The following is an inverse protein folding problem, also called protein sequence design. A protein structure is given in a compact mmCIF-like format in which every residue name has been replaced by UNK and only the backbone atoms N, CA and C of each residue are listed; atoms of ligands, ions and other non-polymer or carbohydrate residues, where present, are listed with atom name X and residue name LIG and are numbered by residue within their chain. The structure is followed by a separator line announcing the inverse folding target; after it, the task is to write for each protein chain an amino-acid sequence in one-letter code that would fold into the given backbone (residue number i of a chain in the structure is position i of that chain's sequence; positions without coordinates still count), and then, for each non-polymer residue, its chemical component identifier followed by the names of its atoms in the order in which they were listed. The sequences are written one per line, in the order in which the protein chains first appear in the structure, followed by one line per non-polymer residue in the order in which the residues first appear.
data_IF_172027571951
#
_entry.id   IF_172027571951
#
_cell.length_a   1.000
_cell.length_b   1.000
_cell.length_c   1.000
_cell.angle_alpha   90.00
_cell.angle_beta   90.00
_cell.angle_gamma   90.00
#
_symmetry.space_group_name_H-M   'P 1'
#
loop_
_entity.id
_entity.type
_entity.pdbx_description
1 polymer ?
#
# COMPACT_ATOMS: atom_id res chain seq x y z
N UNK A 1 -7.78 -10.66 -0.35
CA UNK A 1 -6.53 -10.65 -1.17
C UNK A 1 -6.57 -9.88 -2.84
N UNK A 2 -5.62 -8.95 -3.18
CA UNK A 2 -5.46 -8.44 -4.31
C UNK A 2 -4.49 -9.13 -5.37
N UNK A 3 -4.87 -9.43 -6.05
CA UNK A 3 -4.12 -9.95 -7.60
C UNK A 3 -3.38 -9.80 -8.82
N UNK A 4 -2.30 -9.35 -8.66
CA UNK A 4 -1.81 -8.55 -10.11
C UNK A 4 -2.36 -8.93 -11.22
N UNK A 5 -3.06 -8.33 -11.81
CA UNK A 5 -3.21 -8.69 -13.35
C UNK A 5 -2.69 -8.28 -14.54
N UNK A 6 -2.18 -7.41 -14.42
CA UNK A 6 -1.37 -6.58 -15.65
C UNK A 6 -0.25 -5.53 -14.90
N UNK A 7 0.21 -4.90 -16.23
CA UNK A 7 1.19 -4.05 -16.05
C UNK A 7 0.91 -3.10 -16.61
N UNK A 8 1.64 -1.53 -15.99
CA UNK A 8 1.01 -0.45 -16.14
C UNK A 8 2.34 0.77 -16.21
N UNK A 9 2.21 1.44 -17.05
CA UNK A 9 3.93 2.51 -16.80
C UNK A 9 3.54 3.41 -15.76
N UNK A 10 5.04 3.29 -14.90
CA UNK A 10 5.28 4.37 -13.95
C UNK A 10 4.76 5.83 -13.82
N UNK A 11 4.10 5.84 -13.07
CA UNK A 11 3.49 7.58 -12.82
C UNK A 11 4.03 8.32 -11.99
N UNK A 12 4.02 9.86 -11.94
CA UNK A 12 4.27 10.76 -10.66
C UNK A 12 3.31 10.31 -9.29
N UNK A 13 3.61 9.99 -8.39
CA UNK A 13 3.33 10.21 -7.34
C UNK A 13 3.59 11.68 -6.04
N UNK A 14 2.98 11.83 -5.17
CA UNK A 14 3.30 13.00 -4.71
C UNK A 14 2.93 11.82 -3.02
N UNK A 15 3.63 11.33 -2.57
CA UNK A 15 3.76 11.35 -0.74
C UNK A 15 3.98 11.89 -0.25
N UNK A 16 2.58 11.86 0.64
CA UNK A 16 2.28 12.90 2.08
C UNK A 16 2.81 11.66 3.23
N UNK A 17 3.98 12.51 4.71
CA UNK A 17 3.57 12.23 5.76
C UNK A 17 3.49 12.73 6.94
N UNK A 18 2.55 12.64 7.66
CA UNK A 18 1.68 13.57 8.85
C UNK A 18 1.56 12.93 9.65
N UNK A 19 1.00 13.70 11.08
CA UNK A 19 0.65 13.29 12.44
C UNK A 19 0.00 12.52 12.73
N UNK A 20 -1.17 12.15 12.11
CA UNK A 20 -2.70 11.86 11.74
C UNK A 20 -2.66 10.83 11.13
N UNK A 21 -2.10 10.72 10.42
CA UNK A 21 -2.07 9.57 9.04
C UNK A 21 -0.32 8.91 8.98
N UNK A 22 0.32 7.79 9.16
CA UNK A 22 1.43 7.27 8.78
C UNK A 22 1.94 7.08 7.19
N UNK A 23 1.30 7.50 6.11
CA UNK A 23 0.98 7.65 4.67
C UNK A 23 0.03 8.01 3.97
N UNK A 24 -0.16 8.84 3.20
CA UNK A 24 -0.55 8.61 1.83
C UNK A 24 0.29 8.83 0.52
N UNK A 25 -0.69 8.52 -0.48
CA UNK A 25 0.17 8.22 -1.70
C UNK A 25 -1.14 8.80 -2.80
N UNK A 26 -1.03 9.93 -3.59
CA UNK A 26 -1.87 10.04 -4.70
C UNK A 26 -1.30 9.80 -5.89
N UNK A 27 -1.50 9.45 -6.76
CA UNK A 27 -0.98 9.50 -8.50
C UNK A 27 -1.73 10.68 -8.89
N UNK A 28 -0.63 11.02 -9.71
CA UNK A 28 -0.50 12.77 -10.44
C UNK A 28 -2.20 12.74 -11.69
N UNK A 29 -2.60 11.80 -12.05
CA UNK A 29 -4.21 11.64 -12.35
C UNK A 29 -5.23 11.95 -11.58
N UNK A 30 -5.35 12.93 -11.08
CA UNK A 30 -6.16 13.41 -9.66
C UNK A 30 -7.65 13.13 -10.25
N UNK A 31 -7.99 12.06 -10.11
CA UNK A 31 -9.60 10.92 -10.20
C UNK A 31 -9.55 10.61 -8.86
N UNK A 32 -10.68 10.33 -8.88
CA UNK A 32 -11.10 9.77 -7.62
C UNK A 32 -11.25 8.39 -8.03
N UNK A 33 -10.95 7.63 -7.33
CA UNK A 33 -10.84 6.24 -7.09
C UNK A 33 -12.62 5.92 -7.45
N UNK A 34 -12.87 4.73 -8.53
CA UNK A 34 -13.58 3.90 -9.03
C UNK A 34 -13.68 2.63 -7.74
N UNK A 35 -13.24 1.86 -7.02
CA UNK A 35 -12.90 1.12 -6.23
C UNK A 35 -12.15 1.06 -5.37
N UNK A 36 -12.52 0.46 -3.80
CA UNK A 36 -11.81 0.58 -2.61
C UNK A 36 -11.32 -0.27 -2.41
N UNK A 37 -10.15 -1.37 -2.28
CA UNK A 37 -9.41 -2.52 -1.37
C UNK A 37 -9.28 -1.84 -0.21
N UNK A 38 -9.30 -2.55 1.17
CA UNK A 38 -9.52 -1.90 2.06
C UNK A 38 -9.02 -3.43 2.90
N UNK A 39 -7.93 -3.33 3.59
CA UNK A 39 -7.24 -4.35 4.38
C UNK A 39 -7.12 -4.04 5.81
N UNK A 40 -6.66 -4.72 6.67
CA UNK A 40 -6.47 -4.46 8.12
C UNK A 40 -7.61 -5.63 9.02
N UNK A 41 -7.92 -4.97 10.43
CA UNK A 41 -8.91 -5.05 10.99
C UNK A 41 -9.97 -4.50 11.29
N UNK A 42 -10.31 -2.97 10.49
CA UNK A 42 -11.01 -2.02 10.55
C UNK A 42 -11.32 -1.19 11.39
N UNK A 43 -10.65 -1.30 12.31
CA UNK A 43 -10.70 -0.53 14.09
C UNK A 43 -9.09 0.17 14.31
N UNK A 44 -8.21 -0.60 14.43
CA UNK A 44 -7.02 -0.42 15.00
C UNK A 44 -5.81 -0.24 13.61
N UNK A 45 -6.20 -1.11 12.57
CA UNK A 45 -5.10 -1.22 11.52
C UNK A 45 -5.99 -1.19 10.36
N UNK A 46 -6.42 0.00 9.50
CA UNK A 46 -6.68 0.45 8.04
C UNK A 46 -5.78 0.93 6.90
N UNK A 47 -5.82 -0.38 5.92
CA UNK A 47 -5.28 0.23 4.88
C UNK A 47 -6.23 0.37 4.01
N UNK A 48 -6.18 1.39 2.83
CA UNK A 48 -6.89 1.33 1.46
C UNK A 48 -5.58 1.68 0.03
N UNK A 49 -6.30 0.94 -1.10
CA UNK A 49 -6.07 1.37 -1.90
C UNK A 49 -7.27 1.44 -3.02
N UNK A 50 -6.69 2.50 -3.48
CA UNK A 50 -7.96 3.46 -4.50
C UNK A 50 -7.33 2.61 -5.73
N UNK A 51 -8.32 2.74 -6.76
CA UNK A 51 -8.30 1.65 -7.98
C UNK A 51 -9.25 2.36 -9.05
N UNK A 52 -8.87 2.01 -10.38
CA UNK A 52 -9.79 2.68 -11.47
C UNK A 52 -10.82 1.68 -11.26
N UNK A 53 -11.85 1.22 -12.14
CA UNK A 53 -12.96 0.68 -12.79
C UNK A 53 -12.19 -0.64 -13.68
N UNK A 54 -10.79 0.18 -13.93
CA UNK A 54 -9.96 -1.06 -15.35
C UNK A 54 -8.42 -1.79 -14.24
N UNK A 55 -9.03 -1.35 -12.83
CA UNK A 55 -7.65 -1.94 -11.38
C UNK A 55 -6.56 -0.81 -11.67
N UNK A 56 -6.07 0.22 -12.35
CA UNK A 56 -5.10 0.80 -12.27
C UNK A 56 -4.94 1.36 -10.75
N UNK A 57 -4.19 1.30 -10.17
CA UNK A 57 -3.72 2.45 -8.68
C UNK A 57 -3.96 3.68 -8.90
N UNK A 58 -4.56 4.57 -8.38
CA UNK A 58 -4.88 5.81 -7.84
C UNK A 58 -4.78 6.37 -6.93
N UNK A 59 -4.88 5.90 -5.51
CA UNK A 59 -4.21 6.28 -4.21
C UNK A 59 -3.77 5.11 -3.29
N UNK A 60 -3.02 5.36 -2.55
CA UNK A 60 -2.95 4.46 -1.31
C UNK A 60 -2.71 5.65 0.21
N UNK A 61 -3.40 4.71 0.79
CA UNK A 61 -3.74 5.34 2.29
C UNK A 61 -3.49 4.52 3.33
N UNK A 62 -2.13 4.13 4.30
CA UNK A 62 -2.46 3.61 5.96
C UNK A 62 -3.25 4.76 6.42
N UNK A 63 -4.26 4.50 6.59
CA UNK A 63 -5.58 4.92 7.42
C UNK A 63 -5.04 4.99 9.08
N UNK A 64 -4.34 3.84 9.69
CA UNK A 64 -4.47 3.87 10.55
C UNK A 64 -3.32 2.32 10.95
N UNK A 65 -2.56 2.72 12.25
CA UNK A 65 -1.99 1.21 12.47
C UNK A 65 -1.81 1.75 14.17
N UNK A 66 -1.90 0.13 14.98
CA UNK A 66 -1.73 0.14 16.36
C UNK A 66 -0.27 0.22 16.23
N UNK A 67 -0.07 0.87 17.54
CA UNK A 67 1.56 1.11 17.94
C UNK A 67 2.77 -0.36 17.84
N UNK A 68 1.55 -1.28 18.34
CA UNK A 68 2.04 -2.57 18.91
C UNK A 68 2.30 -3.56 17.26
N UNK A 69 1.62 -2.85 16.06
CA UNK A 69 1.89 -3.40 14.87
C UNK A 69 3.33 -2.78 14.40
N UNK A 70 3.73 -2.02 14.92
CA UNK A 70 4.92 -0.97 14.34
C UNK A 70 6.21 -1.53 15.03
N UNK A 71 7.43 -1.81 14.03
CA UNK A 71 8.55 -2.09 14.42
C UNK A 71 9.49 -1.05 13.97
N UNK A 72 10.24 -0.71 14.67
CA UNK A 72 11.50 0.14 14.16
C UNK A 72 12.54 -0.15 14.49
N UNK A 73 13.10 0.59 13.42
CA UNK A 73 14.59 -0.85 13.01
C UNK A 73 16.07 0.62 12.70
N UNK A 74 16.89 0.51 12.96
CA UNK A 74 18.01 1.20 12.78
C UNK A 74 19.07 0.38 11.47
N UNK A 75 17.88 -0.21 10.89
CA UNK A 75 19.06 -0.83 9.23
C UNK A 75 18.58 0.47 8.17
N UNK A 76 19.53 -0.02 7.26
CA UNK A 76 19.08 0.42 5.94
C UNK A 76 18.56 -0.57 5.39
N UNK A 77 17.58 0.00 4.30
CA UNK A 77 16.40 -1.50 3.60
C UNK A 77 17.41 -2.32 2.48
N UNK A 78 17.52 -3.23 2.05
CA UNK A 78 18.13 -4.16 1.40
C UNK A 78 17.16 -4.42 0.32
N UNK A 79 16.69 -4.64 -1.05
CA UNK A 79 16.82 -5.17 -1.98
C UNK A 79 17.41 -6.92 -1.99
N UNK A 80 16.55 -7.84 -1.87
CA UNK A 80 16.98 -9.25 -1.93
C UNK A 80 16.01 -10.06 -2.97
N UNK A 81 15.08 -9.49 -3.64
CA UNK A 81 14.47 -10.17 -4.73
C UNK A 81 14.65 -8.80 -6.11
N UNK A 82 13.80 -9.88 -7.26
CA UNK A 82 13.98 -8.70 -8.33
C UNK A 82 12.64 -7.60 -8.92
N UNK A 83 12.96 -6.69 -9.00
CA UNK A 83 12.84 -5.45 -8.98
C UNK A 83 12.68 -4.93 -10.51
N UNK A 84 11.02 -4.93 -11.11
CA UNK A 84 10.34 -4.34 -12.26
C UNK A 84 10.24 -3.01 -11.99
N UNK A 85 10.33 -2.08 -13.28
CA UNK A 85 9.88 -0.67 -13.53
C UNK A 85 8.82 -0.18 -13.91
N UNK A 86 7.47 -0.91 -13.36
CA UNK A 86 6.14 -0.60 -13.58
C UNK A 86 5.22 -0.39 -12.75
N UNK A 87 3.76 -0.21 -12.70
CA UNK A 87 3.68 0.24 -11.60
C UNK A 87 2.32 -1.39 -12.17
N UNK A 88 1.84 -2.09 -10.66
CA UNK A 88 0.75 -3.27 -11.03
C UNK A 88 -0.28 -2.39 -11.31
N UNK A 89 -1.47 -3.28 -12.22
CA UNK A 89 -2.44 -3.31 -12.63
C UNK A 89 -3.22 -4.42 -11.79
N UNK A 90 -4.48 -4.17 -10.72
CA UNK A 90 -4.93 -5.20 -10.00
C UNK A 90 -6.34 -5.56 -10.78
N UNK A 91 -6.66 -7.08 -10.67
CA UNK A 91 -8.00 -7.85 -11.03
C UNK A 91 -9.05 -7.09 -10.15
N UNK A 92 -10.00 -6.52 -10.61
CA UNK A 92 -11.05 -6.10 -10.09
C UNK A 92 -12.49 -6.53 -10.88
N UNK A 93 -12.64 -7.15 -11.65
CA UNK A 93 -13.37 -8.57 -12.17
C UNK A 93 -14.48 -8.86 -10.85
N UNK A 94 -14.26 -9.34 -9.93
CA UNK A 94 -14.52 -9.13 -8.59
C UNK A 94 -15.66 -8.47 -7.84
N UNK A 95 -15.80 -7.05 -8.49
CA UNK A 95 -16.26 -6.32 -7.82
C UNK A 95 -17.63 -5.79 -8.35
N UNK A 96 -18.45 -6.26 -7.43
CA UNK A 96 -20.13 -5.96 -8.09
C UNK A 96 -20.78 -4.61 -7.65
N UNK A 97 -20.36 -3.58 -8.24
CA UNK A 97 -20.77 -2.17 -8.43
C UNK A 97 -22.31 -1.89 -8.57
N UNK A 98 -23.09 -2.08 -7.90
CA UNK A 98 -24.48 -1.45 -7.32
C UNK A 98 -24.57 0.25 -7.36
N UNK A 99 -25.16 0.94 -8.20
CA UNK A 99 -25.59 1.97 -8.23
C UNK A 99 -26.01 2.64 -7.25
N UNK A 100 -26.92 2.09 -6.70
CA UNK A 100 -27.38 2.57 -5.40
C UNK A 100 -27.24 2.50 -3.60
N UNK A 101 -25.91 1.65 -4.05
CA UNK A 101 -24.97 1.43 -3.35
C UNK A 101 -23.56 2.01 -2.42
N UNK A 102 -23.36 2.78 -2.03
CA UNK A 102 -22.18 3.19 -2.11
C UNK A 102 -20.95 2.59 -1.27
N UNK A 103 -21.56 1.17 -0.91
CA UNK A 103 -20.47 0.36 0.11
C UNK A 103 -20.09 -0.45 -0.93
N UNK A 104 -20.85 -0.77 -2.08
CA UNK A 104 -20.39 -1.75 -3.23
C UNK A 104 -18.79 -1.54 -4.01
N UNK A 105 -18.77 -0.39 -3.82
CA UNK A 105 -17.38 -0.23 -4.10
C UNK A 105 -16.07 -0.83 -3.62
N UNK A 106 -16.37 -1.02 -1.77
CA UNK A 106 -15.28 -1.53 -1.11
C UNK A 106 -15.56 -2.76 -1.28
N UNK A 107 -14.12 -3.60 -1.47
CA UNK A 107 -13.74 -4.88 -1.23
C UNK A 107 -13.05 -4.85 0.08
N UNK A 108 -13.82 -5.47 1.33
CA UNK A 108 -12.76 -5.17 2.24
C UNK A 108 -12.45 -6.85 2.47
N UNK A 109 -11.28 -7.16 3.32
CA UNK A 109 -10.53 -7.68 3.97
C UNK A 109 -9.67 -7.72 5.33
N UNK A 110 -10.41 -7.92 6.10
CA UNK A 110 -10.54 -7.12 7.36
C UNK A 110 -10.25 -8.24 8.18
N UNK A 111 -9.85 -9.27 7.48
CA UNK A 111 -8.59 -10.60 8.18
C UNK A 111 -7.23 -10.35 8.11
N UNK A 112 -7.06 -9.37 7.14
CA UNK A 112 -5.64 -9.38 6.90
C UNK A 112 -4.72 -8.45 8.29
N UNK A 113 -3.47 -9.01 8.73
CA UNK A 113 -2.89 -8.57 10.02
C UNK A 113 -1.40 -7.74 9.24
N UNK A 114 -1.61 -6.55 9.53
CA UNK A 114 -0.77 -5.28 9.14
C UNK A 114 0.61 -5.20 10.08
N UNK A 115 1.84 -4.83 9.49
CA UNK A 115 2.78 -4.41 10.32
C UNK A 115 3.35 -3.71 9.40
N UNK A 116 3.87 -2.45 10.21
CA UNK A 116 4.54 -1.54 9.26
C UNK A 116 6.07 -1.45 9.84
N UNK A 117 6.81 -1.63 9.37
CA UNK A 117 8.19 -1.58 9.83
C UNK A 117 9.13 0.03 9.57
N UNK A 118 9.43 1.04 10.47
CA UNK A 118 10.10 2.00 10.01
C UNK A 118 11.79 1.79 10.08
N UNK A 119 12.25 2.46 8.91
CA UNK A 119 13.30 2.06 9.06
C UNK A 119 14.26 3.70 9.47
N UNK A 120 15.69 3.50 8.78
CA UNK A 120 16.23 4.94 8.55
C UNK A 120 15.78 6.34 7.53
N UNK A 121 15.30 5.55 6.68
CA UNK A 121 14.98 6.16 5.12
C UNK A 121 13.84 5.79 4.56
N UNK A 122 13.34 4.84 4.68
CA UNK A 122 12.36 4.18 4.49
C UNK A 122 10.92 3.21 4.82
N UNK A 123 9.86 2.86 5.13
CA UNK A 123 8.71 2.13 5.49
C UNK A 123 8.44 1.01 4.91
N UNK A 124 7.93 -0.13 5.61
CA UNK A 124 7.56 -1.33 5.11
C UNK A 124 6.48 -1.50 5.27
N UNK A 125 5.42 -1.84 4.90
CA UNK A 125 3.88 -2.21 5.41
C UNK A 125 3.60 -3.68 4.64
N UNK A 126 3.63 -4.65 5.87
CA UNK A 126 3.76 -6.16 5.27
C UNK A 126 2.54 -6.83 5.68
N UNK A 127 2.21 -7.34 5.01
CA UNK A 127 0.63 -8.65 5.14
C UNK A 127 1.11 -9.64 5.63
N UNK A 128 0.88 -10.25 7.18
CA UNK A 128 1.72 -10.91 7.90
C UNK A 128 1.03 -11.99 7.48
N UNK A 129 -0.49 -12.49 7.22
CA UNK A 129 -0.86 -13.72 7.36
C UNK A 129 -0.98 -13.93 5.40
N UNK A 130 -0.10 -13.20 4.60
CA UNK A 130 -0.21 -13.37 3.67
C UNK A 130 1.41 -14.17 2.76
N UNK A 131 1.68 -14.92 2.09
CA UNK A 131 3.08 -15.36 1.45
C UNK A 131 3.89 -14.08 1.13
N UNK A 132 5.65 -14.26 1.27
CA UNK A 132 6.07 -13.24 1.32
C UNK A 132 6.39 -12.67 -0.14
N UNK A 133 6.64 -11.26 0.11
CA UNK A 133 6.42 -10.88 -1.67
C UNK A 133 8.20 -11.51 -2.06
N UNK A 134 8.50 -11.96 -3.39
CA UNK A 134 9.19 -12.95 -3.88
C UNK A 134 9.66 -11.56 -5.23
N UNK A 135 8.96 -10.69 -5.52
CA UNK A 135 8.87 -10.04 -6.89
C UNK A 135 8.47 -8.19 -6.35
N UNK A 136 9.46 -7.55 -7.09
CA UNK A 136 8.98 -5.83 -6.82
C UNK A 136 8.59 -4.83 -7.72
N UNK A 137 7.44 -4.64 -8.24
CA UNK A 137 6.99 -3.46 -9.14
C UNK A 137 7.43 -2.19 -8.41
N UNK A 138 8.24 -1.17 -9.07
CA UNK A 138 8.92 0.03 -8.57
C UNK A 138 7.87 0.93 -9.33
N UNK A 139 7.61 2.03 -8.85
CA UNK A 139 7.08 3.03 -9.67
C UNK A 139 7.85 4.35 -8.74
N UNK A 140 8.32 5.62 -9.00
CA UNK A 140 9.52 6.28 -8.03
C UNK A 140 10.21 5.85 -7.07
N UNK A 141 9.65 6.06 -5.12
CA UNK A 141 9.51 5.49 -4.45
C UNK A 141 9.13 4.51 -3.70
N UNK A 142 8.40 4.43 -4.14
CA UNK A 142 7.30 3.27 -3.89
C UNK A 142 7.40 2.37 -5.04
N UNK A 143 7.56 1.08 -3.86
CA UNK A 143 7.23 -0.64 -4.30
C UNK A 143 5.81 -1.28 -3.61
N UNK A 144 5.47 -2.16 -4.59
CA UNK A 144 4.41 -3.15 -4.40
C UNK A 144 5.39 -4.62 -4.27
N UNK A 145 5.52 -5.25 -3.35
CA UNK A 145 5.89 -6.45 -2.95
C UNK A 145 4.45 -7.71 -3.50
N UNK A 146 5.12 -8.61 -4.45
CA UNK A 146 4.05 -9.35 -4.62
C UNK A 146 4.78 -10.92 -4.75
N UNK A 147 3.83 -11.76 -4.00
CA UNK A 147 3.92 -13.25 -3.68
C UNK A 147 3.86 -14.17 -5.27
N UNK A 148 4.05 -15.20 -4.55
CA UNK A 148 3.99 -16.38 -5.36
C UNK A 148 2.97 -16.52 -6.61
N UNK A 149 1.94 -16.25 -5.76
CA UNK A 149 0.76 -16.16 -6.21
C UNK A 149 0.23 -14.97 -7.36
N UNK A 150 1.29 -13.86 -7.23
CA UNK A 150 0.98 -12.20 -7.84
C UNK A 150 -0.04 -11.63 -6.62
N UNK A 151 -0.14 -11.94 -5.72
CA UNK A 151 -1.08 -11.40 -4.62
C UNK A 151 -0.22 -10.57 -3.86
N UNK A 152 -0.75 -8.93 -3.75
CA UNK A 152 -0.17 -7.97 -2.90
C UNK A 152 0.29 -8.16 -1.28
N UNK A 153 1.79 -8.44 -1.17
CA UNK A 153 2.11 -8.81 0.39
C UNK A 153 3.02 -7.84 0.94
N UNK A 154 3.18 -6.56 0.01
CA UNK A 154 3.59 -5.79 1.04
C UNK A 154 3.72 -4.38 -0.26
N UNK A 155 3.48 -3.18 0.70
CA UNK A 155 4.11 -2.06 0.58
C UNK A 155 5.49 -1.38 0.88
N UNK A 156 6.06 -0.85 -0.26
CA UNK A 156 7.46 -0.10 0.13
C UNK A 156 7.54 1.39 0.05
N UNK A 157 8.11 2.24 1.12
CA UNK A 157 8.32 3.49 0.06
C UNK A 157 9.81 4.23 0.83
N UNK A 158 10.87 4.31 0.17
CA UNK A 158 12.06 4.57 -0.09
C UNK A 158 12.22 6.20 -0.36
N UNK A 159 13.65 6.53 0.19
CA UNK A 159 13.81 8.13 0.33
C UNK A 159 12.98 9.24 1.19
N UNK A 160 12.64 8.46 2.21
CA UNK A 160 11.79 9.56 3.26
C UNK A 160 12.65 10.02 4.03
N UNK A 161 12.44 11.00 4.37
CA UNK A 161 13.63 12.20 5.04
C UNK A 161 13.41 12.00 6.64
N UNK A 162 14.46 12.54 7.22
CA UNK A 162 14.53 12.58 8.78
C UNK A 162 13.39 13.05 9.06
N UNK A 163 12.78 14.28 8.92
CA UNK A 163 11.85 14.42 9.99
C UNK A 163 10.45 13.94 9.72
N UNK A 164 10.01 13.28 8.45
CA UNK A 164 9.13 12.79 7.93
C UNK A 164 9.24 10.97 9.00
N UNK A 165 10.14 10.93 9.26
CA UNK A 165 10.55 9.84 9.77
C UNK A 165 10.48 9.88 11.15
N UNK A 166 10.74 10.77 12.08
CA UNK A 166 10.92 11.17 13.15
C UNK A 166 9.43 11.70 13.74
N UNK A 167 8.48 12.16 12.05
CA UNK A 167 6.93 12.76 12.39
C UNK A 167 6.69 11.11 13.00
N UNK A 168 6.95 9.80 12.13
CA UNK A 168 6.40 8.64 12.62
C UNK A 168 6.58 7.69 13.49
N UNK A 169 7.87 7.82 14.12
CA UNK A 169 8.47 7.45 15.21
C UNK A 169 7.62 8.31 16.66
N UNK A 170 7.41 9.44 16.80
CA UNK A 170 6.63 10.48 17.83
C UNK A 170 4.93 9.90 17.55
N UNK A 171 4.59 9.85 16.96
CA UNK A 171 3.21 9.83 16.71
C UNK A 171 2.81 8.71 16.29
N UNK A 172 3.66 7.23 15.52
CA UNK A 172 3.20 6.26 15.93
C UNK A 172 4.10 4.92 16.96
#
# INVERSE_FOLDING_TARGET
MLVMSDKQLPKHILTSIDSYIPFSIEFTDSRLADLYWRCGNGKTCLFELGLSNTGEVINITLVSINNSNILKNSSNFEFTFPVENFLPKFDVSDWNVMSEDYSSIFKDDFNCELQLVIGLDYLVLNFLNYEKSISYFKNEELYFGLNSNKELSSILLTHITAEEIEILKRNF
#
